data_IF_636873980385
#
_entry.id   IF_636873980385
#
_cell.length_a   1.000
_cell.length_b   1.000
_cell.length_c   1.000
_cell.angle_alpha   90.00
_cell.angle_beta   90.00
_cell.angle_gamma   90.00
#
_symmetry.space_group_name_H-M   'P 1'
#
loop_
_entity.id
_entity.type
_entity.pdbx_description
1 polymer ?
#
# COMPACT_ATOMS: atom_id res chain seq x y z
N UNK A 1 7.40 -10.43 -2.08
CA UNK A 1 6.92 -10.74 -3.19
C UNK A 1 5.85 -9.66 -3.35
N UNK A 2 5.93 -9.26 -4.35
CA UNK A 2 4.53 -8.09 -4.29
C UNK A 2 3.63 -8.87 -5.15
N UNK A 3 2.30 -8.51 -4.79
CA UNK A 3 0.80 -8.88 -5.40
C UNK A 3 0.13 -7.71 -4.73
N UNK A 4 -0.96 -8.18 -5.32
CA UNK A 4 -2.65 -7.72 -4.92
C UNK A 4 -3.00 -8.05 -3.58
N UNK A 5 -3.56 -7.02 -3.10
CA UNK A 5 -3.93 -7.28 -1.24
C UNK A 5 -5.28 -8.15 -0.95
N UNK A 6 -5.34 -9.07 -0.55
CA UNK A 6 -6.07 -10.13 0.17
C UNK A 6 -7.25 -9.12 1.25
N UNK A 7 -8.40 -9.74 1.20
CA UNK A 7 -9.64 -9.26 1.95
C UNK A 7 -9.33 -9.66 3.22
N UNK A 8 -8.81 -10.56 3.39
CA UNK A 8 -8.17 -10.65 5.11
C UNK A 8 -6.90 -9.89 5.53
N UNK A 9 -6.76 -9.30 4.87
CA UNK A 9 -5.40 -8.53 5.43
C UNK A 9 -5.48 -7.14 5.24
N UNK A 10 -6.52 -6.48 5.17
CA UNK A 10 -7.16 -5.02 5.24
C UNK A 10 -6.77 -4.74 6.63
N UNK A 11 -7.44 -5.25 7.69
CA UNK A 11 -7.11 -5.00 8.85
C UNK A 11 -5.75 -4.96 9.13
N UNK A 12 -4.90 -5.60 8.82
CA UNK A 12 -2.88 -5.48 8.74
C UNK A 12 -2.53 -3.91 7.93
N UNK A 13 -3.28 -3.92 6.81
CA UNK A 13 -2.95 -3.00 6.11
C UNK A 13 -3.25 -1.52 6.72
N UNK A 14 -4.38 -1.65 7.32
CA UNK A 14 -4.84 -0.13 8.44
C UNK A 14 -3.75 -0.02 9.26
N UNK A 15 -3.67 -1.03 10.11
CA UNK A 15 -2.50 -0.73 11.18
C UNK A 15 -1.07 -0.56 10.74
N UNK A 16 -0.90 -0.56 9.30
CA UNK A 16 0.62 -0.81 8.97
C UNK A 16 0.52 0.80 8.51
N UNK A 17 -0.40 1.14 7.89
CA UNK A 17 -0.97 3.04 6.99
C UNK A 17 -0.78 3.95 8.38
N UNK A 18 -0.92 3.10 9.40
CA UNK A 18 -1.78 3.95 10.71
C UNK A 18 -0.19 4.39 11.45
N UNK A 19 0.92 3.45 11.55
CA UNK A 19 2.20 4.05 11.53
C UNK A 19 2.78 4.78 10.52
N UNK A 20 2.41 5.14 9.64
CA UNK A 20 2.86 6.18 8.81
C UNK A 20 2.15 7.46 8.60
N UNK A 21 0.94 7.55 9.31
CA UNK A 21 0.13 8.22 9.28
C UNK A 21 0.52 9.99 10.85
N UNK A 22 1.15 8.80 11.64
CA UNK A 22 1.42 9.79 12.90
C UNK A 22 2.39 11.07 12.71
N UNK A 23 3.15 11.03 11.99
CA UNK A 23 4.24 12.09 11.30
C UNK A 23 3.85 13.01 10.10
N UNK A 24 2.22 12.93 9.54
CA UNK A 24 1.64 13.37 8.68
C UNK A 24 2.25 13.06 7.28
N UNK A 25 2.53 11.85 7.24
CA UNK A 25 3.60 11.32 5.69
C UNK A 25 2.41 10.45 4.98
N UNK A 26 1.48 9.96 5.54
CA UNK A 26 0.35 9.29 4.84
C UNK A 26 -0.86 9.84 5.31
N UNK A 27 -2.14 10.08 4.60
CA UNK A 27 -3.31 10.77 5.14
C UNK A 27 -4.00 9.16 6.07
N UNK A 28 -4.81 9.17 6.66
CA UNK A 28 -5.32 8.21 7.52
C UNK A 28 -6.12 7.20 6.73
N UNK A 29 -6.49 6.13 6.94
CA UNK A 29 -7.56 5.61 6.25
C UNK A 29 -8.69 4.46 6.97
N UNK A 30 -9.90 4.97 6.57
CA UNK A 30 -10.63 4.16 7.28
C UNK A 30 -10.86 2.62 7.03
N UNK A 31 -11.77 1.64 7.79
CA UNK A 31 -11.54 0.30 6.63
C UNK A 31 -12.80 0.41 5.61
N UNK A 32 -13.41 1.35 6.41
CA UNK A 32 -14.51 1.26 5.06
C UNK A 32 -13.45 1.51 3.50
N UNK A 33 -12.95 2.45 3.11
CA UNK A 33 -12.12 2.84 2.23
C UNK A 33 -11.45 2.00 1.99
N UNK A 34 -10.77 1.47 3.11
CA UNK A 34 -9.68 0.29 2.45
C UNK A 34 -10.28 -0.87 1.53
N UNK A 35 -11.76 -1.34 2.56
CA UNK A 35 -12.69 -2.41 2.00
C UNK A 35 -12.95 -2.43 0.68
N UNK A 36 -13.64 -0.46 0.27
CA UNK A 36 -13.73 -0.31 -0.99
C UNK A 36 -12.94 -0.20 -1.87
N UNK A 37 -11.56 -0.18 -1.48
CA UNK A 37 -10.69 0.45 -2.58
C UNK A 37 -9.86 -0.94 -2.09
N UNK A 38 -10.03 -2.09 -2.07
CA UNK A 38 -8.85 -3.02 -2.31
C UNK A 38 -8.02 -3.97 -3.10
N UNK A 39 -8.79 -3.07 -4.12
CA UNK A 39 -8.57 -3.28 -5.48
C UNK A 39 -7.21 -3.04 -6.00
N UNK A 40 -7.29 -1.50 -5.91
CA UNK A 40 -6.27 -0.41 -5.97
C UNK A 40 -4.87 -1.14 -5.42
N UNK A 41 -4.82 -1.85 -4.20
CA UNK A 41 -3.71 -2.19 -3.65
C UNK A 41 -2.96 -2.75 -4.01
N UNK A 42 -1.59 -2.65 -4.23
CA UNK A 42 -0.52 -4.18 -4.24
C UNK A 42 0.10 -3.96 -2.73
N UNK A 43 0.34 -4.74 -2.04
CA UNK A 43 1.54 -5.56 -0.58
C UNK A 43 2.83 -5.95 -0.60
N UNK A 44 3.96 -5.66 -0.54
CA UNK A 44 4.99 -6.41 -0.40
C UNK A 44 4.82 -7.04 0.73
N UNK A 45 5.19 -8.44 0.48
CA UNK A 45 5.40 -9.33 1.72
C UNK A 45 6.55 -10.21 1.82
N UNK A 46 6.69 -10.47 2.79
CA UNK A 46 7.68 -11.63 2.76
C UNK A 46 6.77 -13.15 2.74
N UNK A 47 7.37 -14.21 2.74
CA UNK A 47 6.48 -15.63 2.08
C UNK A 47 7.37 -16.73 2.71
N UNK A 48 6.97 -17.46 4.02
CA UNK A 48 6.19 -16.82 5.02
C UNK A 48 6.72 -15.19 5.75
N UNK A 49 5.65 -14.00 5.77
CA UNK A 49 6.47 -13.43 6.95
C UNK A 49 5.31 -12.18 6.83
N UNK A 50 5.79 -11.08 7.37
CA UNK A 50 4.62 -9.75 7.54
C UNK A 50 4.55 -8.69 6.69
N UNK A 51 3.44 -8.12 6.44
CA UNK A 51 3.62 -6.81 5.47
C UNK A 51 4.56 -5.68 6.32
N UNK A 52 5.56 -5.79 4.64
CA UNK A 52 6.28 -4.79 4.47
C UNK A 52 6.25 -3.62 3.73
N UNK A 53 5.20 -3.35 3.27
CA UNK A 53 4.97 -1.93 2.03
C UNK A 53 3.75 -2.61 1.22
N UNK A 54 3.20 -1.16 0.78
CA UNK A 54 2.23 -1.23 0.46
C UNK A 54 2.21 0.23 -0.80
N UNK A 55 1.55 0.01 -1.91
CA UNK A 55 0.75 0.74 -2.71
C UNK A 55 -0.40 0.91 -3.02
N UNK A 56 -0.96 2.06 -3.80
CA UNK A 56 -1.96 1.90 -4.16
C UNK A 56 -2.32 2.58 -5.34
N UNK A 57 -3.20 1.89 -6.84
CA UNK A 57 -3.17 3.03 -8.23
C UNK A 57 -4.55 3.95 -7.41
N UNK A 58 -4.98 4.64 -7.80
CA UNK A 58 -6.49 4.64 -7.53
C UNK A 58 -6.83 5.56 -9.01
N UNK A 59 -7.90 5.60 -9.57
CA UNK A 59 -8.53 5.60 -10.96
C UNK A 59 -9.32 7.12 -10.43
N UNK A 60 -8.76 8.50 -10.54
CA UNK A 60 -9.27 9.36 -10.42
C UNK A 60 -10.97 10.27 -12.01
N UNK A 61 -10.08 9.47 -12.39
CA UNK A 61 -11.05 9.94 -14.01
C UNK A 61 -10.23 9.69 -15.27
N UNK A 62 -10.92 9.70 -16.35
CA UNK A 62 -10.67 8.67 -18.04
C UNK A 62 -9.49 9.25 -17.91
N UNK A 63 -8.45 10.06 -17.76
CA UNK A 63 -7.27 9.77 -18.03
C UNK A 63 -6.56 9.77 -17.20
N UNK A 64 -7.07 10.00 -15.79
CA UNK A 64 -6.08 10.66 -14.57
C UNK A 64 -5.90 9.35 -13.26
N UNK A 65 -5.14 8.68 -13.32
CA UNK A 65 -4.74 7.95 -12.19
C UNK A 65 -3.52 8.54 -10.43
N UNK A 66 -3.87 8.05 -9.66
CA UNK A 66 -3.12 8.94 -8.76
C UNK A 66 -2.46 8.03 -8.07
N UNK A 67 -1.33 7.40 -7.44
CA UNK A 67 -0.09 6.83 -7.10
C UNK A 67 -0.57 7.25 -5.44
N UNK A 68 -1.41 6.46 -4.56
CA UNK A 68 -1.41 6.77 -3.33
C UNK A 68 -0.94 5.78 -2.12
N UNK A 69 -0.93 6.09 -0.81
CA UNK A 69 -0.37 5.26 0.33
C UNK A 69 0.64 4.53 -0.03
N UNK A 70 1.78 5.06 -0.90
CA UNK A 70 3.03 4.37 -0.78
C UNK A 70 3.62 4.31 0.39
N UNK A 71 4.11 3.18 1.22
CA UNK A 71 4.82 3.14 2.71
C UNK A 71 5.61 1.45 2.25
N UNK A 72 7.07 1.74 2.92
CA UNK A 72 7.46 0.71 2.74
C UNK A 72 8.08 0.96 4.77
N UNK A 73 8.11 0.09 5.17
CA UNK A 73 8.85 -0.74 6.66
C UNK A 73 10.12 -0.04 6.67
N UNK A 74 10.22 0.83 7.72
CA UNK A 74 11.65 1.69 7.98
C UNK A 74 12.79 0.54 7.84
N UNK A 75 12.75 -0.57 8.25
CA UNK A 75 14.01 -1.61 8.68
C UNK A 75 14.09 -1.86 6.91
N UNK A 76 13.37 -1.83 6.28
CA UNK A 76 13.09 -2.15 4.96
C UNK A 76 13.24 -1.25 3.99
N UNK A 77 13.83 0.13 4.30
CA UNK A 77 13.80 1.35 3.38
C UNK A 77 15.11 1.00 2.65
N UNK A 78 15.50 1.84 1.78
CA UNK A 78 16.67 1.80 1.13
C UNK A 78 17.14 0.13 0.14
N UNK A 79 15.86 -0.36 0.16
CA UNK A 79 16.39 -1.56 -0.76
C UNK A 79 15.18 -1.68 -2.26
N UNK A 80 14.80 -0.38 -2.69
CA UNK A 80 13.95 -0.01 -4.04
C UNK A 80 13.05 -0.88 -3.89
N UNK A 81 12.46 -0.99 -3.13
CA UNK A 81 10.72 -1.77 -2.81
C UNK A 81 9.77 -0.76 -2.84
N UNK A 82 9.84 0.63 -2.48
CA UNK A 82 8.99 1.42 -3.13
C UNK A 82 8.99 1.63 -4.32
N UNK A 83 9.72 1.60 -5.04
CA UNK A 83 10.01 1.88 -6.42
C UNK A 83 9.88 0.56 -7.47
N UNK A 84 9.83 -0.28 -6.70
CA UNK A 84 8.96 -1.55 -7.39
C UNK A 84 7.55 -1.84 -7.57
N UNK A 85 7.43 -1.41 -6.38
CA UNK A 85 5.53 -1.27 -5.79
C UNK A 85 4.90 -0.24 -7.09
N UNK A 86 5.67 0.83 -6.98
CA UNK A 86 5.06 1.81 -7.92
C UNK A 86 5.41 1.46 -9.43
N UNK A 87 6.18 1.02 -9.53
CA UNK A 87 6.06 0.31 -10.67
C UNK A 87 5.06 -0.77 -11.78
N UNK A 88 4.57 -1.55 -10.06
CA UNK A 88 4.05 -2.88 -10.22
C UNK A 88 2.59 -2.49 -10.54
N UNK A 89 2.05 -0.82 -9.95
CA UNK A 89 1.17 0.20 -10.27
C UNK A 89 0.73 0.55 -11.67
N UNK A 90 2.23 0.53 -12.25
CA UNK A 90 1.90 1.35 -13.51
C UNK A 90 1.65 0.19 -14.67
N UNK A 91 2.31 -0.99 -14.61
CA UNK A 91 2.29 -1.67 -15.30
C UNK A 91 0.92 -2.97 -15.72
#
# INVERSE_FOLDING_TARGET
MIRKAKIYEVPEIRRFLMEFSQDGGILPRTLADLYGQLRDYYVYREDPGPLLGIAALHICWAGLGEIRSVAVALTHRGRGIASRLVQTCLA
#
